data_IF_639952423206
#
_entry.id   IF_639952423206
#
_cell.length_a   1.000
_cell.length_b   1.000
_cell.length_c   1.000
_cell.angle_alpha   90.00
_cell.angle_beta   90.00
_cell.angle_gamma   90.00
#
_symmetry.space_group_name_H-M   'P 1'
#
loop_
_entity.id
_entity.type
_entity.pdbx_description
1 polymer ?
#
# COMPACT_ATOMS: atom_id res chain seq x y z
N UNK A 1 -4.76 -0.39 22.25
CA UNK A 1 -4.09 0.37 21.45
C UNK A 1 -2.41 -0.92 20.58
N UNK A 2 -3.20 -1.64 20.15
CA UNK A 2 -2.60 -2.85 19.87
C UNK A 2 -0.99 -3.12 19.36
N UNK A 3 -0.04 -3.61 19.39
CA UNK A 3 0.85 -4.48 19.30
C UNK A 3 1.35 -3.53 18.00
N UNK A 4 2.58 -3.00 18.39
CA UNK A 4 3.40 -2.86 17.24
C UNK A 4 4.34 -3.49 16.96
N UNK A 5 3.92 -5.15 16.19
CA UNK A 5 4.02 -6.19 16.08
C UNK A 5 5.70 -5.57 14.72
N UNK A 6 6.53 -5.66 15.39
CA UNK A 6 7.48 -5.30 13.85
C UNK A 6 7.63 -6.46 13.09
N UNK A 7 6.72 -6.15 11.76
CA UNK A 7 7.25 -7.01 10.48
C UNK A 7 8.50 -7.52 10.57
N UNK A 8 8.54 -9.19 10.71
CA UNK A 8 9.35 -10.02 10.35
C UNK A 8 9.62 -9.72 8.93
N UNK A 9 11.02 -9.69 8.38
CA UNK A 9 11.37 -9.43 6.79
C UNK A 9 11.02 -9.94 5.53
N UNK A 10 10.19 -10.84 6.22
CA UNK A 10 8.94 -11.44 5.42
C UNK A 10 7.89 -10.80 5.37
N UNK A 11 7.22 -10.36 6.54
CA UNK A 11 5.81 -9.71 6.80
C UNK A 11 6.50 -8.34 6.16
N UNK A 12 7.22 -7.45 6.31
CA UNK A 12 7.40 -5.95 5.72
C UNK A 12 6.90 -5.72 4.91
N UNK A 13 6.52 -6.49 3.50
CA UNK A 13 6.39 -5.86 2.10
C UNK A 13 4.92 -6.00 2.26
N UNK A 14 4.24 -6.68 3.10
CA UNK A 14 2.69 -7.02 3.02
C UNK A 14 1.96 -6.14 3.47
N UNK A 15 2.70 -5.41 5.20
CA UNK A 15 2.72 -4.69 6.12
C UNK A 15 2.79 -2.95 5.28
N UNK A 16 3.76 -2.83 4.43
CA UNK A 16 4.11 -1.64 3.83
C UNK A 16 2.79 -1.34 2.65
N UNK A 17 2.56 -2.55 1.67
CA UNK A 17 1.13 -2.65 0.54
C UNK A 17 0.45 -2.08 1.71
N UNK A 18 -0.14 -2.56 2.71
CA UNK A 18 -1.27 -1.82 3.29
C UNK A 18 -1.57 -0.60 3.42
N UNK A 19 -0.39 -0.87 4.12
CA UNK A 19 -0.19 1.07 4.73
C UNK A 19 -0.03 2.55 3.86
N UNK A 20 0.49 2.05 2.51
CA UNK A 20 0.74 2.86 1.83
C UNK A 20 -0.66 3.32 0.90
N UNK A 21 -1.46 1.63 0.89
CA UNK A 21 -2.74 2.26 0.10
C UNK A 21 -3.78 2.79 0.67
N UNK A 22 -3.48 2.84 2.32
CA UNK A 22 -4.36 3.06 3.32
C UNK A 22 -4.13 4.96 3.43
N UNK A 23 -3.16 4.72 3.44
CA UNK A 23 -2.80 6.57 3.54
C UNK A 23 -2.99 6.92 1.89
N UNK A 24 -2.97 6.45 0.90
CA UNK A 24 -3.65 6.75 -0.05
C UNK A 24 -4.89 6.84 -0.77
N UNK A 25 -5.72 6.51 0.85
CA UNK A 25 -7.76 6.49 0.86
C UNK A 25 -7.72 5.66 -0.73
N UNK A 26 -7.21 4.34 -0.20
CA UNK A 26 -7.47 2.74 -0.83
C UNK A 26 -7.64 2.00 -0.08
N UNK A 27 -8.81 1.07 -0.17
CA UNK A 27 -9.46 -0.21 0.36
C UNK A 27 -8.94 -0.68 -0.44
N UNK A 28 -8.17 -1.48 -0.22
CA UNK A 28 -7.61 -3.03 -0.85
C UNK A 28 -8.93 -3.81 -0.91
N UNK A 29 -9.53 -4.51 0.27
CA UNK A 29 -10.57 -4.99 0.57
C UNK A 29 -11.79 -5.05 0.00
N UNK A 30 -12.00 -3.89 -0.53
CA UNK A 30 -13.43 -3.19 -1.40
C UNK A 30 -12.98 -3.25 -3.09
N UNK A 31 -11.63 -2.83 -3.11
CA UNK A 31 -11.25 -3.09 -4.57
C UNK A 31 -11.16 -4.51 -5.30
N UNK A 32 -11.06 -5.34 -4.05
CA UNK A 32 -10.95 -6.79 -4.40
C UNK A 32 -12.83 -7.50 -4.59
N UNK A 33 -13.49 -7.15 -3.12
CA UNK A 33 -14.97 -7.61 -3.30
C UNK A 33 -15.33 -6.63 -4.75
N UNK A 34 -15.31 -5.54 -5.55
CA UNK A 34 -15.73 -4.98 -6.67
C UNK A 34 -14.78 -5.19 -7.38
N UNK A 35 -14.15 -6.33 -7.79
CA UNK A 35 -13.26 -6.39 -9.45
C UNK A 35 -12.03 -5.65 -9.42
N UNK A 36 -12.07 -4.53 -8.92
CA UNK A 36 -11.02 -3.49 -9.21
C UNK A 36 -9.43 -3.99 -9.16
N UNK A 37 -9.46 -4.91 -8.08
CA UNK A 37 -8.42 -5.34 -7.86
C UNK A 37 -8.11 -7.24 -7.64
N UNK A 38 -7.43 -8.01 -8.83
CA UNK A 38 -7.60 -9.58 -8.38
C UNK A 38 -7.01 -10.06 -6.99
N UNK A 39 -6.79 -10.98 -6.55
CA UNK A 39 -6.26 -11.27 -5.50
C UNK A 39 -4.58 -11.83 -6.56
N UNK A 40 -4.81 -12.61 -7.08
CA UNK A 40 -3.28 -12.42 -8.14
C UNK A 40 -2.57 -10.93 -8.15
N UNK A 41 -3.25 -10.04 -8.78
CA UNK A 41 -2.83 -8.55 -8.30
C UNK A 41 -1.84 -8.17 -7.54
N UNK A 42 -3.16 -8.64 -6.07
CA UNK A 42 -2.42 -8.17 -4.62
C UNK A 42 -1.46 -9.15 -4.26
N UNK A 43 -1.25 -10.52 -4.73
CA UNK A 43 -0.30 -11.03 -4.61
C UNK A 43 1.38 -10.54 -5.46
N UNK A 44 0.72 -10.37 -6.35
CA UNK A 44 1.61 -9.23 -7.38
C UNK A 44 2.69 -8.00 -7.11
N UNK A 45 1.56 -7.13 -6.25
CA UNK A 45 1.67 -6.18 -5.46
C UNK A 45 2.95 -6.27 -3.95
N UNK A 46 2.18 -7.01 -3.46
CA UNK A 46 3.05 -7.64 -2.11
C UNK A 46 4.99 -8.13 -2.66
N UNK A 47 5.35 -9.12 -3.51
CA UNK A 47 5.73 -9.44 -4.44
C UNK A 47 6.78 -7.90 -5.47
N UNK A 48 6.20 -6.98 -5.94
CA UNK A 48 7.14 -5.70 -6.55
C UNK A 48 7.19 -4.99 -5.42
N UNK A 49 6.38 -4.70 -4.50
CA UNK A 49 7.39 -4.04 -3.11
C UNK A 49 8.69 -4.60 -2.63
N UNK A 50 8.32 -6.23 -2.43
CA UNK A 50 9.66 -6.64 -2.14
C UNK A 50 10.87 -6.90 -2.63
N UNK A 51 10.95 -6.44 -4.20
CA UNK A 51 11.55 -6.35 -5.20
C UNK A 51 12.25 -4.95 -5.91
N UNK A 52 11.33 -4.04 -5.25
CA UNK A 52 11.48 -2.78 -5.73
C UNK A 52 12.35 -2.13 -4.40
N UNK A 53 13.07 -2.61 -3.50
CA UNK A 53 13.83 -1.89 -2.81
C UNK A 53 13.73 -0.37 -2.39
N UNK A 54 12.07 -0.60 -2.12
CA UNK A 54 11.77 1.12 -1.24
C UNK A 54 11.57 1.18 -0.06
N UNK A 55 11.91 -0.02 0.60
CA UNK A 55 11.11 -0.72 1.79
C UNK A 55 11.24 0.76 3.04
N UNK A 56 12.71 0.88 2.75
CA UNK A 56 12.77 2.09 4.22
C UNK A 56 12.14 3.59 3.65
N UNK A 57 12.55 3.77 2.60
CA UNK A 57 11.81 4.90 1.73
C UNK A 57 10.21 5.29 2.36
N UNK A 58 9.88 4.15 2.06
CA UNK A 58 8.61 4.09 2.05
C UNK A 58 8.19 4.00 3.27
N UNK A 59 8.55 3.54 4.44
CA UNK A 59 8.66 3.51 5.53
C UNK A 59 8.82 4.80 6.20
N UNK A 60 9.97 5.76 6.07
CA UNK A 60 10.74 6.56 6.69
C UNK A 60 8.60 7.95 6.04
N UNK A 61 9.00 7.63 5.01
CA UNK A 61 7.55 8.72 4.71
C UNK A 61 6.53 8.75 4.93
N UNK A 62 6.03 7.35 5.47
CA UNK A 62 4.62 6.57 6.39
C UNK A 62 4.47 7.43 7.54
N UNK A 63 5.91 7.19 8.17
CA UNK A 63 5.88 7.88 9.65
C UNK A 63 5.89 9.49 9.56
N UNK A 64 5.97 9.88 8.56
CA UNK A 64 5.70 11.89 8.55
C UNK A 64 4.45 12.23 8.30
N UNK A 65 3.22 10.91 7.46
CA UNK A 65 2.27 11.73 7.19
C UNK A 65 0.93 11.36 8.52
N UNK A 66 0.72 13.03 8.87
CA UNK A 66 -0.25 13.06 9.74
C UNK A 66 -1.49 12.99 9.23
N UNK A 67 -1.97 13.68 8.11
CA UNK A 67 -3.06 13.70 7.04
C UNK A 67 -3.09 12.67 5.68
N UNK A 68 -4.37 12.41 5.78
CA UNK A 68 -4.71 11.37 5.03
C UNK A 68 -6.13 11.96 4.10
N UNK A 69 -6.59 11.40 2.42
CA UNK A 69 -5.71 10.74 2.05
C UNK A 69 -4.25 11.60 1.18
N UNK A 70 -3.23 11.05 0.81
CA UNK A 70 -2.34 11.48 0.59
C UNK A 70 -1.81 10.52 -0.94
N UNK A 71 -1.10 11.37 -2.07
CA UNK A 71 -0.74 10.79 -3.14
C UNK A 71 0.20 9.71 -2.71
N UNK A 72 0.53 8.31 -2.63
CA UNK A 72 1.87 7.76 -2.98
C UNK A 72 2.96 8.66 -3.45
N UNK A 73 4.20 8.07 -2.72
CA UNK A 73 5.59 9.23 -3.36
C UNK A 73 6.03 8.56 -4.68
N UNK A 74 6.67 9.51 -5.76
CA UNK A 74 7.08 9.10 -6.87
C UNK A 74 7.79 7.25 -7.14
N UNK A 75 8.25 7.08 -5.97
CA UNK A 75 9.28 6.22 -5.64
C UNK A 75 8.61 4.56 -5.28
N UNK A 76 7.60 4.89 -5.13
CA UNK A 76 6.78 3.66 -4.26
C UNK A 76 6.22 2.48 -5.92
N UNK A 77 6.66 1.71 -5.62
CA UNK A 77 5.92 0.53 -6.57
C UNK A 77 4.75 0.39 -6.62
N UNK A 78 3.86 1.03 -6.29
CA UNK A 78 2.63 1.05 -5.80
C UNK A 78 1.72 1.90 -6.44
N UNK A 79 2.57 3.10 -7.01
CA UNK A 79 1.77 4.77 -7.07
C UNK A 79 0.95 4.55 -8.54
N UNK A 80 1.24 3.51 -9.39
CA UNK A 80 0.26 3.95 -10.62
C UNK A 80 -0.71 2.90 -10.20
N UNK A 81 -1.07 1.94 -9.49
CA UNK A 81 -2.00 1.19 -9.37
C UNK A 81 -2.62 2.02 -8.00
N UNK A 82 -1.97 2.25 -7.09
CA UNK A 82 -3.12 3.31 -6.28
C UNK A 82 -3.64 4.19 -6.66
N UNK A 83 -2.75 4.86 -7.71
CA UNK A 83 -3.77 5.88 -7.97
C UNK A 83 -4.91 5.80 -9.16
N UNK A 84 -5.00 4.64 -9.57
CA UNK A 84 -6.03 3.83 -10.45
C UNK A 84 -7.23 3.25 -9.20
N UNK A 85 -6.57 3.15 -8.14
CA UNK A 85 -7.94 2.14 -7.61
C UNK A 85 -8.39 3.90 -6.00
N UNK A 86 -7.85 4.45 -6.51
CA UNK A 86 -8.06 5.66 -5.75
C UNK A 86 -9.52 6.31 -6.60
N UNK A 87 -9.13 6.64 -7.83
CA UNK A 87 -10.31 7.00 -8.40
C UNK A 87 -11.40 6.23 -8.82
N UNK A 88 -11.26 4.84 -8.36
CA UNK A 88 -12.64 4.05 -8.39
C UNK A 88 -13.60 3.83 -7.11
N UNK A 89 -12.84 4.51 -6.33
CA UNK A 89 -13.75 4.55 -4.61
C UNK A 89 -13.96 5.54 -4.41
N UNK A 90 -13.98 7.06 -4.80
CA UNK A 90 -14.80 8.41 -4.82
C UNK A 90 -16.24 8.06 -5.00
N UNK A 91 -16.85 7.37 -3.97
CA UNK A 91 -18.33 7.91 -4.11
C UNK A 91 -19.09 8.74 -2.80
#
# INVERSE_FOLDING_TARGET
>A
MDGGAIPSEMGRPFWLTRSMARVAGVNLTQAMAEGGLSADDYVGMIERCRSGGCHAACAEWLAGQADWPVAPPSFCAHVEILARLSHLQVD
#
